data_IF_987378015855
#
_entry.id   IF_987378015855
#
_cell.length_a   1.000
_cell.length_b   1.000
_cell.length_c   1.000
_cell.angle_alpha   90.00
_cell.angle_beta   90.00
_cell.angle_gamma   90.00
#
_symmetry.space_group_name_H-M   'P 1'
#
loop_
_entity.id
_entity.type
_entity.pdbx_description
1 polymer ?
#
# COMPACT_ATOMS: atom_id res chain seq x y z
N UNK A 1 14.21 5.76 -4.15
CA UNK A 1 12.85 5.88 -3.57
C UNK A 1 12.05 6.60 -2.32
N UNK A 2 12.65 5.95 -1.08
CA UNK A 2 12.91 6.24 0.53
C UNK A 2 12.64 7.80 0.40
N UNK A 3 13.71 8.63 -0.04
CA UNK A 3 13.93 9.79 -0.06
C UNK A 3 12.88 10.90 -0.89
N UNK A 4 12.00 9.79 -1.84
CA UNK A 4 10.69 10.46 -2.68
C UNK A 4 9.46 10.52 -1.58
N UNK A 5 9.04 9.44 -1.19
CA UNK A 5 8.33 9.32 -0.11
C UNK A 5 7.91 10.14 1.19
N UNK A 6 9.41 10.37 1.95
CA UNK A 6 9.62 11.12 2.84
C UNK A 6 9.10 12.54 2.50
N UNK A 7 9.71 13.18 1.57
CA UNK A 7 9.77 14.74 0.92
C UNK A 7 8.62 14.48 0.97
N UNK A 8 7.44 13.63 -0.11
CA UNK A 8 6.22 14.23 -0.03
C UNK A 8 5.08 14.22 0.87
N UNK A 9 5.56 13.20 2.08
CA UNK A 9 4.64 13.25 3.46
C UNK A 9 4.95 14.54 4.23
N UNK A 10 6.57 15.07 4.46
CA UNK A 10 6.46 16.92 4.25
C UNK A 10 6.38 17.51 4.28
N UNK A 11 5.58 17.67 3.03
CA UNK A 11 4.93 18.32 2.36
C UNK A 11 3.38 18.53 2.67
N UNK A 12 2.50 16.78 2.96
CA UNK A 12 1.43 16.87 3.17
C UNK A 12 1.22 17.13 4.89
N UNK A 13 2.30 16.93 5.39
CA UNK A 13 2.58 17.82 7.22
C UNK A 13 2.29 19.53 7.05
N UNK A 14 2.91 19.72 5.78
CA UNK A 14 3.15 21.38 5.53
C UNK A 14 2.06 21.72 5.11
N UNK A 15 1.12 21.42 4.12
CA UNK A 15 -0.48 21.37 3.90
C UNK A 15 -1.26 21.54 5.12
N UNK A 16 -1.38 20.16 6.20
CA UNK A 16 -1.78 20.06 7.37
C UNK A 16 -1.72 21.52 8.22
N UNK A 17 -0.37 21.63 8.57
CA UNK A 17 0.10 23.01 9.43
C UNK A 17 -0.71 24.32 8.57
N UNK A 18 -0.33 24.33 7.61
CA UNK A 18 -1.41 25.66 7.62
C UNK A 18 -2.86 25.72 7.44
N UNK A 19 -3.51 24.72 8.30
CA UNK A 19 -4.43 24.88 8.65
C UNK A 19 -5.93 25.26 7.68
N UNK A 20 -5.92 25.14 6.69
CA UNK A 20 -6.36 25.61 4.78
C UNK A 20 -8.19 24.70 5.01
N UNK A 21 -7.49 23.90 5.31
CA UNK A 21 -8.38 22.77 5.08
C UNK A 21 -9.02 22.16 6.39
N UNK A 22 -10.40 21.93 6.14
CA UNK A 22 -11.78 21.76 7.35
C UNK A 22 -11.77 20.20 7.98
N UNK A 23 -10.74 19.33 7.32
CA UNK A 23 -11.14 17.80 7.32
C UNK A 23 -9.95 17.59 9.09
N UNK A 24 -10.06 16.81 9.68
CA UNK A 24 -9.74 16.29 10.22
C UNK A 24 -7.73 15.92 10.00
N UNK A 25 -7.00 16.42 10.47
CA UNK A 25 -5.58 15.74 10.56
C UNK A 25 -5.45 14.54 10.44
N UNK A 26 -6.10 13.72 10.59
CA UNK A 26 -5.78 12.16 10.54
C UNK A 26 -6.75 11.60 8.92
N UNK A 27 -7.51 12.65 9.10
CA UNK A 27 -8.51 12.00 7.19
C UNK A 27 -7.35 12.52 6.12
N UNK A 28 -6.95 13.54 6.24
CA UNK A 28 -5.84 13.69 5.49
C UNK A 28 -4.96 12.74 5.16
N UNK A 29 -4.32 12.81 6.32
CA UNK A 29 -2.85 11.93 6.25
C UNK A 29 -3.50 10.69 5.85
N UNK A 30 -4.84 10.16 5.57
CA UNK A 30 -5.12 8.84 5.73
C UNK A 30 -5.15 9.08 3.72
N UNK A 31 -6.20 10.01 3.47
CA UNK A 31 -6.09 10.73 1.99
C UNK A 31 -4.80 10.85 1.14
N UNK A 32 -3.74 11.28 1.90
CA UNK A 32 -2.62 11.74 0.91
C UNK A 32 -1.57 11.05 1.44
N UNK A 33 -1.37 10.37 2.65
CA UNK A 33 0.37 9.90 3.06
C UNK A 33 0.42 8.44 2.18
N UNK A 34 1.61 8.75 2.01
CA UNK A 34 2.21 7.24 0.93
C UNK A 34 3.64 6.80 1.76
N UNK A 35 3.27 5.60 1.33
CA UNK A 35 4.77 4.77 1.93
C UNK A 35 5.90 4.77 0.42
N UNK A 36 6.75 3.75 1.45
CA UNK A 36 7.95 4.43 0.46
C UNK A 36 8.09 3.86 -1.22
N UNK A 37 7.46 2.69 -1.11
CA UNK A 37 6.46 2.24 -2.35
C UNK A 37 5.68 3.00 -3.26
N UNK A 38 5.19 3.89 -2.96
CA UNK A 38 3.87 4.89 -2.94
C UNK A 38 2.40 4.58 -3.10
N UNK A 39 2.38 3.28 -2.11
CA UNK A 39 0.80 3.47 -1.70
C UNK A 39 0.19 3.67 -0.75
N UNK A 40 -0.53 3.27 -0.11
CA UNK A 40 -1.30 4.13 1.02
C UNK A 40 -0.51 3.85 2.70
N UNK A 41 0.21 4.92 3.39
CA UNK A 41 0.51 4.83 4.87
C UNK A 41 -0.15 4.77 5.19
N UNK A 42 -1.96 4.81 5.39
CA UNK A 42 -2.67 3.78 6.54
C UNK A 42 -3.32 2.90 5.85
N UNK A 43 -3.36 1.81 6.52
CA UNK A 43 -4.11 0.45 6.12
C UNK A 43 -5.57 0.74 6.08
N UNK A 44 -6.41 -0.08 5.56
CA UNK A 44 -7.75 -0.15 5.60
C UNK A 44 -8.12 -1.59 5.58
N UNK A 45 -8.91 -2.42 6.39
CA UNK A 45 -9.82 -3.42 6.53
C UNK A 45 -10.25 -3.90 4.54
N UNK A 46 -9.49 -5.27 4.59
CA UNK A 46 -10.12 -5.45 3.47
C UNK A 46 -11.36 -6.10 3.38
N UNK A 47 -12.13 -6.64 4.45
CA UNK A 47 -12.89 -7.48 4.53
C UNK A 47 -14.38 -6.66 3.73
N UNK A 48 -15.23 -7.27 3.23
CA UNK A 48 -16.23 -6.37 2.17
C UNK A 48 -17.34 -5.65 3.02
N UNK A 49 -17.09 -5.86 4.23
CA UNK A 49 -18.12 -5.32 5.29
C UNK A 49 -17.67 -4.50 6.18
N UNK A 50 -16.77 -4.42 6.51
CA UNK A 50 -15.64 -3.09 7.44
C UNK A 50 -15.08 -2.72 6.51
N UNK A 51 -15.21 -0.87 7.22
CA UNK A 51 -14.75 0.34 6.77
C UNK A 51 -13.59 0.69 7.99
N UNK A 52 -13.04 -0.10 8.74
CA UNK A 52 -12.21 0.49 10.13
C UNK A 52 -10.81 0.66 8.82
N UNK A 53 -10.06 1.61 9.35
CA UNK A 53 -8.70 2.49 8.96
C UNK A 53 -8.25 2.70 9.92
N UNK A 54 -6.78 1.97 10.05
CA UNK A 54 -5.99 2.45 10.55
C UNK A 54 -5.46 4.10 11.39
N UNK A 55 -4.68 3.90 12.27
CA UNK A 55 -4.76 5.22 13.30
C UNK A 55 -5.77 5.71 14.75
N UNK A 56 -5.58 6.96 14.55
CA UNK A 56 -6.35 7.10 15.77
C UNK A 56 -6.54 6.37 16.88
N UNK A 57 -7.72 5.95 17.18
CA UNK A 57 -8.26 4.90 18.37
C UNK A 57 -8.05 3.28 17.99
N UNK A 58 -7.38 2.95 16.40
CA UNK A 58 -7.50 1.88 16.13
C UNK A 58 -6.19 1.66 15.84
N UNK A 59 -6.16 0.69 16.76
CA UNK A 59 -4.86 0.00 16.40
C UNK A 59 -3.99 -0.63 15.23
N UNK A 60 -2.83 -1.17 15.39
CA UNK A 60 -2.50 -1.42 13.96
C UNK A 60 -2.78 -3.11 13.58
N UNK A 61 -3.21 -2.91 12.30
CA UNK A 61 -4.06 -4.07 11.44
C UNK A 61 -2.90 -5.23 11.21
N UNK A 62 -3.35 -6.39 11.45
CA UNK A 62 -2.33 -7.77 10.96
C UNK A 62 -2.48 -7.41 9.36
N UNK A 63 -1.31 -8.19 9.23
CA UNK A 63 -1.60 -8.63 7.41
C UNK A 63 -1.72 -10.20 7.03
N UNK A 64 -2.17 -10.50 6.12
CA UNK A 64 -1.83 -11.38 5.60
C UNK A 64 -0.41 -12.71 6.22
N UNK A 65 -0.50 -13.45 6.44
CA UNK A 65 0.97 -14.08 6.85
C UNK A 65 1.39 -14.45 5.62
N UNK A 66 1.01 -15.14 4.47
CA UNK A 66 1.25 -15.27 3.34
C UNK A 66 1.99 -14.52 2.27
N UNK A 67 1.06 -13.25 1.98
CA UNK A 67 1.24 -12.43 0.85
C UNK A 67 2.00 -11.06 1.28
N UNK A 68 1.41 -10.44 2.73
CA UNK A 68 1.85 -9.17 3.80
C UNK A 68 1.44 -7.99 2.87
N UNK A 69 0.42 -7.88 1.92
CA UNK A 69 -0.01 -6.99 0.86
C UNK A 69 -1.72 -7.16 1.60
N UNK A 70 -2.25 -7.98 2.11
CA UNK A 70 -4.21 -7.85 2.57
C UNK A 70 -3.76 -7.09 3.51
N UNK A 71 -4.52 -6.34 4.69
CA UNK A 71 -4.55 -5.95 6.27
C UNK A 71 -6.08 -5.99 6.75
N UNK A 72 -6.05 -6.57 7.67
CA UNK A 72 -7.16 -6.65 8.69
C UNK A 72 -7.23 -6.46 9.83
N UNK A 73 -8.58 -5.92 10.20
CA UNK A 73 -8.54 -4.85 11.83
C UNK A 73 -8.52 -6.46 12.89
N UNK A 74 -8.99 -7.42 12.31
CA UNK A 74 -9.10 -8.75 12.59
C UNK A 74 -8.55 -10.50 12.45
N UNK A 75 -8.69 -11.14 12.98
CA UNK A 75 -8.77 -12.22 12.31
C UNK A 75 -10.08 -12.89 11.65
N UNK A 76 -11.03 -12.36 12.52
CA UNK A 76 -12.28 -12.84 11.91
C UNK A 76 -12.65 -11.89 10.52
N UNK A 77 -12.09 -10.89 10.37
CA UNK A 77 -11.95 -10.26 9.13
C UNK A 77 -11.00 -10.59 7.69
N UNK A 78 -10.08 -11.06 8.04
CA UNK A 78 -8.91 -12.16 7.08
C UNK A 78 -9.77 -13.47 6.45
N UNK A 79 -10.04 -14.45 7.80
CA UNK A 79 -11.33 -15.43 7.71
C UNK A 79 -12.49 -15.14 6.95
N UNK A 80 -13.15 -14.05 6.44
CA UNK A 80 -14.16 -13.41 6.24
C UNK A 80 -13.99 -13.08 4.76
N UNK A 81 -12.77 -12.42 4.37
CA UNK A 81 -12.33 -12.37 3.17
C UNK A 81 -11.34 -13.34 2.59
N UNK A 82 -11.41 -14.69 2.88
CA UNK A 82 -10.42 -15.73 2.76
C UNK A 82 -10.75 -16.04 1.52
N UNK A 83 -12.16 -16.35 1.13
CA UNK A 83 -12.81 -16.59 -0.04
C UNK A 83 -12.16 -16.40 -1.11
N UNK A 84 -12.51 -14.52 -1.21
CA UNK A 84 -12.13 -13.95 -2.54
C UNK A 84 -10.73 -13.75 -2.64
N UNK A 85 -9.69 -13.39 -1.35
CA UNK A 85 -8.64 -13.20 -1.33
C UNK A 85 -7.47 -14.53 -1.50
N UNK A 86 -7.98 -15.80 -1.43
CA UNK A 86 -7.18 -17.08 -1.70
C UNK A 86 -6.79 -17.03 -3.14
N UNK A 87 -7.63 -16.33 -4.35
CA UNK A 87 -7.59 -16.14 -5.43
C UNK A 87 -6.23 -15.37 -6.00
N UNK A 88 -6.08 -14.42 -5.25
CA UNK A 88 -5.22 -13.53 -5.28
C UNK A 88 -4.26 -13.91 -4.68
N UNK A 89 -3.95 -14.34 -3.75
CA UNK A 89 -3.07 -14.56 -2.33
C UNK A 89 -1.31 -14.78 -2.84
N UNK A 90 -1.13 -13.55 -3.24
CA UNK A 90 0.74 -13.92 -3.69
C UNK A 90 0.72 -14.67 -5.17
N UNK A 91 -0.60 -13.85 -6.20
CA UNK A 91 -0.28 -14.08 -7.54
C UNK A 91 0.27 -12.76 -8.04
N UNK A 92 1.19 -12.52 -8.53
CA UNK A 92 1.48 -11.29 -9.84
C UNK A 92 0.52 -10.04 -9.69
N UNK A 93 -0.48 -10.54 -9.77
CA UNK A 93 -2.03 -9.69 -9.70
C UNK A 93 -2.33 -8.81 -8.77
N UNK A 94 -1.87 -10.06 -7.92
CA UNK A 94 -2.02 -8.57 -6.17
C UNK A 94 -1.12 -7.86 -6.12
N UNK A 95 -1.46 -6.44 -6.26
CA UNK A 95 -1.23 -5.30 -5.49
C UNK A 95 -1.29 -4.51 -4.72
N UNK A 96 -0.51 -3.96 -4.16
CA UNK A 96 -0.62 -3.18 -2.37
C UNK A 96 -2.14 -2.69 -2.87
N UNK A 97 -2.52 -2.42 -1.47
CA UNK A 97 -3.25 -1.08 -0.87
C UNK A 97 -2.92 0.45 -1.39
N UNK A 98 -3.75 0.73 -2.61
CA UNK A 98 -3.35 2.33 -2.66
C UNK A 98 -4.27 3.52 -2.12
N UNK A 99 -4.17 4.82 -2.71
CA UNK A 99 -4.76 5.63 -2.13
C UNK A 99 -6.04 5.71 -3.10
N UNK A 100 -7.35 6.35 -2.41
CA UNK A 100 -8.36 6.70 -3.38
C UNK A 100 -8.12 7.74 -4.45
N UNK A 101 -7.53 8.15 -4.14
CA UNK A 101 -7.03 9.19 -5.88
C UNK A 101 -6.79 8.25 -6.46
N UNK A 102 -5.28 7.38 -6.28
CA UNK A 102 -4.79 6.29 -6.77
C UNK A 102 -5.53 5.47 -7.50
N UNK A 103 -6.55 4.81 -7.06
CA UNK A 103 -7.66 4.07 -7.42
C UNK A 103 -8.86 4.97 -8.24
N UNK A 104 -8.86 5.74 -8.66
CA UNK A 104 -9.49 6.84 -9.27
C UNK A 104 -8.63 7.29 -10.11
N UNK A 105 -7.78 7.45 -10.17
CA UNK A 105 -6.76 7.62 -11.45
C UNK A 105 -6.62 6.42 -12.33
N UNK A 106 -6.25 5.10 -11.54
CA UNK A 106 -6.39 3.96 -12.84
C UNK A 106 -7.39 3.16 -13.00
N UNK A 107 -8.39 3.62 -12.22
CA UNK A 107 -10.18 3.27 -12.97
C UNK A 107 -10.13 4.09 -14.01
N UNK A 108 -10.42 5.22 -13.72
CA UNK A 108 -10.98 6.33 -14.97
C UNK A 108 -9.55 7.03 -16.16
N UNK A 109 -8.27 6.73 -15.29
CA UNK A 109 -7.46 7.51 -16.78
C UNK A 109 -6.78 6.42 -17.10
N UNK A 110 -6.33 5.69 -16.22
CA UNK A 110 -5.01 5.11 -16.53
C UNK A 110 -5.76 3.73 -17.60
N UNK A 111 -6.77 2.56 -16.99
CA UNK A 111 -7.34 1.79 -17.84
C UNK A 111 -8.08 2.32 -19.02
N UNK A 112 -9.04 3.16 -19.20
CA UNK A 112 -9.21 3.28 -20.32
C UNK A 112 -8.00 3.94 -21.50
N UNK A 113 -6.96 4.70 -21.63
CA UNK A 113 -5.62 4.99 -22.52
C UNK A 113 -5.00 3.27 -22.56
N UNK A 114 -5.00 2.52 -22.02
CA UNK A 114 -4.39 1.42 -21.56
C UNK A 114 -5.30 0.51 -23.23
N UNK A 115 -6.68 0.41 -23.02
CA UNK A 115 -7.84 -0.18 -23.74
C UNK A 115 -8.00 0.71 -24.61
N UNK A 116 -7.13 1.86 -25.16
CA UNK A 116 -7.17 2.83 -26.39
C UNK A 116 -6.73 2.00 -27.50
N UNK A 117 -6.70 1.98 -28.91
CA UNK A 117 -6.32 1.17 -29.95
C UNK A 117 -5.47 2.08 -30.50
N UNK A 118 -5.12 3.01 -29.81
CA UNK A 118 -3.43 3.58 -30.20
C UNK A 118 -2.30 2.77 -29.22
N UNK A 119 -1.43 1.95 -30.38
CA UNK A 119 -0.02 1.36 -29.68
C UNK A 119 0.45 2.53 -29.17
N UNK A 120 0.87 3.62 -29.30
CA UNK A 120 2.18 4.21 -28.58
C UNK A 120 1.36 4.54 -27.67
N UNK A 121 0.30 5.03 -27.10
CA UNK A 121 -0.90 5.28 -25.91
C UNK A 121 -0.42 4.12 -24.80
N UNK A 122 -0.75 3.15 -25.09
CA UNK A 122 -0.85 1.60 -24.81
C UNK A 122 0.56 0.97 -24.19
N UNK A 123 1.65 1.62 -25.13
CA UNK A 123 2.89 1.27 -24.50
C UNK A 123 3.48 2.15 -23.72
N UNK A 124 3.09 3.23 -23.59
CA UNK A 124 3.50 4.83 -22.28
C UNK A 124 2.76 4.33 -21.06
N UNK A 125 1.18 4.21 -21.24
CA UNK A 125 0.98 3.76 -20.09
C UNK A 125 1.08 2.50 -19.45
N UNK A 126 1.43 1.34 -20.00
CA UNK A 126 2.30 -0.04 -19.53
C UNK A 126 3.05 0.56 -18.76
N UNK A 127 4.26 0.71 -19.71
CA UNK A 127 5.24 1.31 -18.82
C UNK A 127 5.15 2.28 -17.04
N UNK A 128 3.89 3.12 -17.67
CA UNK A 128 3.28 4.03 -16.35
C UNK A 128 2.78 3.27 -14.96
N UNK A 129 2.09 2.13 -15.49
CA UNK A 129 1.66 1.33 -14.72
C UNK A 129 2.48 0.13 -14.02
N UNK A 130 3.75 -0.52 -14.63
CA UNK A 130 4.95 -0.63 -14.00
C UNK A 130 5.51 0.34 -13.11
N UNK A 131 5.62 1.29 -12.79
CA UNK A 131 6.17 2.21 -12.10
C UNK A 131 5.56 2.31 -10.79
N UNK A 132 3.93 2.44 -11.06
CA UNK A 132 2.61 2.80 -10.07
C UNK A 132 2.58 1.41 -9.30
N UNK A 133 2.72 -0.08 -9.83
CA UNK A 133 2.64 -1.55 -9.45
C UNK A 133 4.12 -1.59 -9.03
N UNK A 134 4.62 -0.81 -8.23
CA UNK A 134 5.86 -1.16 -7.05
C UNK A 134 5.73 -2.51 -6.48
N UNK A 135 5.85 -3.61 -6.87
CA UNK A 135 6.22 -4.89 -6.03
C UNK A 135 7.01 -4.87 -5.17
N UNK A 136 6.24 -4.20 -3.76
CA UNK A 136 6.90 -4.93 -2.65
C UNK A 136 7.18 -6.08 -2.38
N UNK A 137 8.34 -6.61 -3.01
CA UNK A 137 8.98 -7.79 -2.69
C UNK A 137 10.05 -7.40 -2.38
N UNK A 138 10.36 -6.29 -1.20
CA UNK A 138 11.11 -5.77 -0.21
C UNK A 138 11.39 -5.92 1.31
N UNK A 139 11.62 -7.41 1.49
CA UNK A 139 12.27 -7.51 2.84
C UNK A 139 13.11 -6.77 3.51
N UNK A 140 12.01 -6.34 4.56
CA UNK A 140 12.68 -5.55 5.90
C UNK A 140 12.20 -4.77 6.21
N UNK A 141 11.15 -4.76 7.32
CA UNK A 141 10.65 -4.08 8.20
C UNK A 141 10.08 -4.31 9.90
N UNK A 142 10.15 -5.93 9.91
CA UNK A 142 9.59 -5.70 11.45
C UNK A 142 11.05 -6.85 11.75
N UNK A 143 11.70 -6.23 12.95
CA UNK A 143 13.14 -6.80 13.46
C UNK A 143 12.62 -8.33 13.51
N UNK A 144 14.19 -9.03 13.05
CA UNK A 144 14.52 -10.60 13.32
C UNK A 144 15.52 -10.05 14.23
N UNK A 145 15.67 -10.22 15.50
CA UNK A 145 16.49 -10.14 16.07
C UNK A 145 17.15 -12.12 16.24
N UNK A 146 18.59 -11.82 15.42
CA UNK A 146 19.02 -13.30 15.73
C UNK A 146 20.26 -13.00 16.38
N UNK A 147 20.14 -13.06 17.90
CA UNK A 147 21.46 -13.50 18.43
C UNK A 147 21.58 -15.03 17.88
N UNK A 148 22.99 -15.42 18.14
CA UNK A 148 23.83 -16.55 18.00
C UNK A 148 24.32 -17.24 16.78
N UNK A 149 25.09 -18.08 16.48
CA UNK A 149 26.51 -18.17 16.85
C UNK A 149 27.42 -18.78 16.23
N UNK A 150 28.63 -18.27 16.64
CA UNK A 150 29.96 -18.16 16.56
C UNK A 150 30.57 -20.14 15.70
N UNK A 151 31.33 -20.10 14.78
CA UNK A 151 31.23 -20.81 14.16
C UNK A 151 32.58 -20.91 13.33
N UNK A 152 34.08 -20.89 13.69
CA UNK A 152 35.35 -20.85 12.43
C UNK A 152 35.35 -22.23 11.74
N UNK A 153 35.68 -22.01 10.68
CA UNK A 153 36.74 -22.88 10.44
C UNK A 153 38.29 -22.62 9.10
N UNK A 154 39.20 -22.63 9.77
CA UNK A 154 40.36 -22.46 9.28
C UNK A 154 40.18 -23.76 7.79
N UNK A 155 41.16 -23.23 6.73
CA UNK A 155 42.33 -23.92 5.98
C UNK A 155 42.38 -23.18 4.57
#
# INVERSE_FOLDING_TARGET
>A
MEMQAKTFNDHVDEYIRKGTDMRRKLDIERAAKIRSSGGAMFKVCKAEQCNLQEGGNTGSFKCCGKCKLAFYCSLGCQRAHWRDHKIICGSADQTEQTLPSQQTLEMHILNPLLESTDENVKQYCNAMKVGLNSRVAASLGCGLNISGESGAISS
#
